data_IF_867916335198
#
_entry.id   IF_867916335198
#
_cell.length_a   1.000
_cell.length_b   1.000
_cell.length_c   1.000
_cell.angle_alpha   90.00
_cell.angle_beta   90.00
_cell.angle_gamma   90.00
#
_symmetry.space_group_name_H-M   'P 1'
#
loop_
_entity.id
_entity.type
_entity.pdbx_description
1 polymer ?
#
# COMPACT_ATOMS: atom_id res chain seq x y z
N UNK A 1 -12.51 -24.48 8.34
CA UNK A 1 -11.75 -24.58 6.72
C UNK A 1 -11.19 -23.31 7.61
N UNK A 2 -9.81 -23.48 7.13
CA UNK A 2 -8.79 -22.27 7.26
C UNK A 2 -8.83 -21.15 5.95
N UNK A 3 -8.61 -20.16 6.17
CA UNK A 3 -8.89 -19.04 4.69
C UNK A 3 -7.09 -19.91 3.97
N UNK A 4 -7.40 -19.15 2.27
CA UNK A 4 -5.98 -19.12 1.91
C UNK A 4 -5.26 -18.19 1.96
N UNK A 5 -4.14 -18.42 2.45
CA UNK A 5 -3.45 -17.21 2.85
C UNK A 5 -2.40 -16.42 1.43
N UNK A 6 -2.54 -17.57 0.56
CA UNK A 6 -2.24 -16.35 -1.11
C UNK A 6 -3.31 -15.48 -0.96
N UNK A 7 -4.38 -16.72 -1.64
CA UNK A 7 -5.87 -15.67 -1.62
C UNK A 7 -5.98 -14.39 -1.20
N UNK A 8 -5.70 -14.44 0.00
CA UNK A 8 -5.70 -13.29 1.23
C UNK A 8 -4.41 -12.23 0.91
N UNK A 9 -3.73 -12.58 0.76
CA UNK A 9 -2.11 -11.87 0.25
C UNK A 9 -2.82 -11.24 -0.65
N UNK A 10 -2.96 -11.41 -2.12
CA UNK A 10 -3.17 -11.12 -3.11
C UNK A 10 -4.70 -9.85 -3.09
N UNK A 11 -5.78 -10.46 -2.30
CA UNK A 11 -6.57 -9.29 -2.09
C UNK A 11 -6.30 -8.28 -1.29
N UNK A 12 -5.55 -8.16 -0.30
CA UNK A 12 -4.50 -6.89 0.48
C UNK A 12 -3.75 -6.14 -0.32
N UNK A 13 -2.65 -7.05 -1.30
CA UNK A 13 -2.31 -6.03 -2.09
C UNK A 13 -3.18 -5.33 -3.44
N UNK A 14 -4.12 -5.82 -3.72
CA UNK A 14 -5.03 -5.35 -4.59
C UNK A 14 -5.87 -4.10 -4.26
N UNK A 15 -6.45 -4.36 -2.78
CA UNK A 15 -6.82 -3.04 -2.03
C UNK A 15 -5.70 -2.27 -1.77
N UNK A 16 -4.73 -2.41 -1.69
CA UNK A 16 -3.67 -1.11 -1.64
C UNK A 16 -3.53 -0.90 -2.73
N UNK A 17 -3.38 -1.12 -3.75
CA UNK A 17 -3.50 -0.76 -5.02
C UNK A 17 -4.56 -0.17 -5.24
N UNK A 18 -5.64 -0.27 -5.07
CA UNK A 18 -7.44 0.33 -5.16
C UNK A 18 -7.31 1.75 -4.53
N UNK A 19 -6.68 1.39 -3.08
CA UNK A 19 -6.44 2.55 -2.45
C UNK A 19 -5.35 3.94 -2.68
N UNK A 20 -4.63 3.63 -3.02
CA UNK A 20 -3.54 4.32 -3.35
C UNK A 20 -4.27 5.24 -4.78
N UNK A 21 -4.50 4.18 -5.81
CA UNK A 21 -5.34 4.78 -6.51
C UNK A 21 -6.19 5.87 -6.93
N UNK A 22 -7.16 5.27 -5.78
CA UNK A 22 -8.30 6.43 -5.62
C UNK A 22 -7.66 7.81 -4.89
N UNK A 23 -6.72 7.52 -3.61
CA UNK A 23 -6.54 8.81 -3.34
C UNK A 23 -5.50 9.72 -3.71
N UNK A 24 -5.02 9.17 -5.13
CA UNK A 24 -4.14 9.78 -6.01
C UNK A 24 -4.87 10.70 -7.07
N UNK A 25 -6.15 9.87 -7.07
CA UNK A 25 -6.84 10.47 -8.23
C UNK A 25 -7.87 12.02 -7.30
N UNK A 26 -8.25 12.04 -5.92
CA UNK A 26 -8.30 13.07 -5.05
C UNK A 26 -7.38 14.06 -5.16
N UNK A 27 -6.08 13.46 -4.63
CA UNK A 27 -5.20 14.73 -3.91
C UNK A 27 -4.70 15.41 -5.48
N UNK A 28 -3.95 14.70 -6.37
CA UNK A 28 -2.98 14.67 -7.20
C UNK A 28 -1.66 14.59 -7.17
N UNK A 29 -1.30 14.45 -6.13
CA UNK A 29 0.40 13.85 -5.93
C UNK A 29 -0.44 12.47 -6.63
N UNK A 30 1.24 11.75 -6.46
CA UNK A 30 1.59 10.57 -6.05
C UNK A 30 1.99 9.81 -5.31
N UNK A 31 1.48 8.45 -4.93
CA UNK A 31 2.52 7.72 -3.81
C UNK A 31 3.96 7.00 -4.50
N UNK A 32 5.19 6.98 -3.27
CA UNK A 32 6.04 6.42 -3.86
C UNK A 32 6.05 5.01 -2.55
N UNK A 33 6.71 4.28 -3.55
CA UNK A 33 6.53 3.00 -3.33
C UNK A 33 7.70 2.58 -2.67
N UNK A 34 8.04 1.77 -1.17
CA UNK A 34 8.93 1.06 -0.84
C UNK A 34 8.90 -0.36 -0.20
N UNK A 35 9.11 -0.91 -0.86
CA UNK A 35 9.45 -2.60 -0.96
C UNK A 35 10.58 -3.22 0.16
N UNK A 36 10.12 -3.87 0.89
CA UNK A 36 10.99 -4.11 2.04
C UNK A 36 11.34 -5.76 2.21
N UNK A 37 12.41 -6.24 2.95
CA UNK A 37 12.14 -7.59 3.17
C UNK A 37 13.17 -7.54 4.53
N UNK A 38 12.71 -8.66 5.72
CA UNK A 38 13.40 -8.89 6.68
C UNK A 38 14.20 -10.15 6.39
N UNK A 39 15.64 -10.12 7.49
CA UNK A 39 16.59 -11.45 6.94
C UNK A 39 15.49 -12.16 7.50
N UNK A 40 15.10 -12.18 9.14
CA UNK A 40 14.14 -12.95 9.75
C UNK A 40 13.11 -13.76 9.05
N UNK A 41 12.57 -13.01 7.85
CA UNK A 41 11.69 -13.33 7.26
C UNK A 41 10.38 -12.28 7.07
N UNK A 42 9.73 -12.35 6.31
CA UNK A 42 8.64 -11.59 6.19
C UNK A 42 9.09 -10.41 5.25
N UNK A 43 8.34 -9.38 5.35
CA UNK A 43 8.63 -8.34 4.15
C UNK A 43 6.90 -7.63 3.99
N UNK A 44 7.34 -6.50 3.36
CA UNK A 44 5.63 -5.23 3.13
C UNK A 44 6.41 -4.53 1.79
N UNK A 45 5.30 -3.62 1.62
CA UNK A 45 5.20 -2.75 0.59
C UNK A 45 4.58 -1.38 1.64
N UNK A 46 5.46 -0.37 1.75
CA UNK A 46 4.84 1.04 2.19
C UNK A 46 4.78 1.56 1.10
N UNK A 47 3.56 2.50 1.12
CA UNK A 47 3.24 3.75 0.08
C UNK A 47 2.98 4.95 0.95
N UNK A 48 3.86 5.91 0.73
CA UNK A 48 3.91 7.32 1.04
C UNK A 48 3.53 8.10 -0.13
N UNK A 49 2.29 9.29 -0.13
CA UNK A 49 2.02 10.36 -0.78
C UNK A 49 2.70 12.15 0.20
N UNK A 50 3.28 12.39 -0.23
CA UNK A 50 3.26 13.78 0.77
C UNK A 50 3.61 14.75 -0.16
N UNK A 51 3.18 16.23 0.67
CA UNK A 51 2.78 17.36 -0.34
C UNK A 51 1.99 17.67 -1.70
N UNK A 52 0.75 16.59 -0.77
CA UNK A 52 -0.41 16.29 -1.80
C UNK A 52 -1.31 17.75 -1.99
N UNK A 53 -2.26 17.80 -2.89
CA UNK A 53 -2.99 18.67 -3.23
C UNK A 53 -4.36 18.62 -2.10
N UNK A 54 -4.53 17.45 -1.39
CA UNK A 54 -5.50 17.74 -0.46
C UNK A 54 -5.00 16.97 0.89
N UNK A 55 -3.62 15.93 0.60
CA UNK A 55 -2.99 15.49 1.88
C UNK A 55 -1.65 16.15 1.83
N UNK A 56 -1.34 17.05 3.50
CA UNK A 56 -0.26 16.80 3.34
C UNK A 56 0.76 15.80 3.48
N UNK A 57 0.37 14.40 3.88
CA UNK A 57 0.69 13.05 3.77
C UNK A 57 -0.55 12.28 4.00
N UNK A 58 -0.01 11.40 3.23
CA UNK A 58 -0.64 9.92 3.41
C UNK A 58 0.11 8.84 3.11
N UNK A 59 -0.14 7.49 3.78
CA UNK A 59 0.45 6.64 4.33
C UNK A 59 -0.42 5.17 3.78
N UNK A 60 0.07 4.09 2.99
CA UNK A 60 -1.01 2.80 3.09
C UNK A 60 -0.04 1.72 2.58
N UNK A 61 0.23 1.01 3.98
CA UNK A 61 1.06 -0.30 3.88
C UNK A 61 0.23 -1.63 3.90
N UNK A 62 1.03 -2.47 3.59
CA UNK A 62 0.86 -4.22 3.32
C UNK A 62 2.58 -4.35 4.47
N UNK A 63 1.81 -6.28 4.80
CA UNK A 63 3.07 -6.16 5.48
C UNK A 63 2.71 -8.03 5.96
#
# INVERSE_FOLDING_TARGET
MKPDAHQVKQFLLNLQDTICQQLTAVDGAEFVEDSWQREAGGGGRSRVLRNGGVFEQAGVNFS
#
